data_IF_990854733872
#
_entry.id   IF_990854733872
#
_cell.length_a   1.000
_cell.length_b   1.000
_cell.length_c   1.000
_cell.angle_alpha   90.00
_cell.angle_beta   90.00
_cell.angle_gamma   90.00
#
_symmetry.space_group_name_H-M   'P 1'
#
loop_
_entity.id
_entity.type
_entity.pdbx_description
1 polymer ?
#
# COMPACT_ATOMS: atom_id res chain seq x y z
N UNK A 1 -2.93 -4.69 19.63
CA UNK A 1 -2.17 -3.36 19.85
C UNK A 1 -1.65 -3.73 18.38
N UNK A 2 -2.15 -2.56 17.34
CA UNK A 2 -0.95 -2.02 15.76
C UNK A 2 -1.47 -1.51 14.47
N UNK A 3 -3.77 -1.52 15.06
CA UNK A 3 -4.33 -0.83 13.96
C UNK A 3 -4.19 0.62 13.52
N UNK A 4 -3.38 1.22 14.61
CA UNK A 4 -3.24 3.06 14.39
C UNK A 4 -2.42 3.48 13.39
N UNK A 5 -0.84 2.54 13.92
CA UNK A 5 0.50 2.80 12.96
C UNK A 5 0.57 2.33 12.07
N UNK A 6 -0.19 0.70 11.85
CA UNK A 6 -0.40 0.47 10.37
C UNK A 6 -1.46 0.61 9.71
N UNK A 7 -1.88 1.64 9.74
CA UNK A 7 -2.79 2.29 9.19
C UNK A 7 -2.09 3.88 8.66
N UNK A 8 -1.61 4.51 9.53
CA UNK A 8 -0.59 5.92 9.34
C UNK A 8 0.48 5.58 8.46
N UNK A 9 1.21 4.26 8.28
CA UNK A 9 2.61 3.73 7.37
C UNK A 9 1.60 3.60 6.10
N UNK A 10 0.33 3.06 6.19
CA UNK A 10 -0.16 2.79 4.92
C UNK A 10 -0.34 4.43 4.47
N UNK A 11 -1.32 5.04 5.29
CA UNK A 11 -1.22 6.63 4.39
C UNK A 11 0.32 7.04 4.28
N UNK A 12 1.55 6.97 4.44
CA UNK A 12 2.65 7.65 4.48
C UNK A 12 3.37 7.29 3.47
N UNK A 13 2.96 5.82 3.37
CA UNK A 13 3.83 5.16 2.09
C UNK A 13 2.67 5.39 0.70
N UNK A 14 1.56 5.44 0.75
CA UNK A 14 0.75 6.03 -0.35
C UNK A 14 1.22 7.48 -0.68
N UNK A 15 1.47 8.53 0.30
CA UNK A 15 1.94 10.46 0.10
C UNK A 15 3.63 9.50 -0.69
N UNK A 16 4.09 8.96 -0.01
CA UNK A 16 5.47 9.05 -0.88
C UNK A 16 5.54 8.39 -1.67
N UNK A 17 4.85 7.30 -1.92
CA UNK A 17 4.21 6.49 -3.64
C UNK A 17 3.73 7.82 -4.68
N UNK A 18 2.78 8.43 -4.38
CA UNK A 18 1.73 9.57 -5.30
C UNK A 18 3.46 10.67 -5.73
N UNK A 19 4.07 11.25 -4.28
CA UNK A 19 5.00 11.82 -4.94
C UNK A 19 6.07 11.88 -5.62
N UNK A 20 6.45 10.12 -5.81
CA UNK A 20 7.54 9.55 -6.26
C UNK A 20 6.72 9.65 -7.52
N UNK A 21 5.76 9.18 -7.77
CA UNK A 21 5.16 9.13 -9.18
C UNK A 21 5.13 10.73 -9.91
N UNK A 22 4.88 11.72 -9.11
CA UNK A 22 4.66 13.27 -9.61
C UNK A 22 6.01 13.61 -10.15
N UNK A 23 7.10 13.33 -9.21
CA UNK A 23 8.72 13.27 -9.44
C UNK A 23 8.99 12.76 -10.57
N UNK A 24 8.86 11.36 -10.55
CA UNK A 24 9.19 10.69 -12.10
C UNK A 24 8.47 11.18 -12.80
N UNK A 25 7.13 11.49 -13.34
CA UNK A 25 7.11 12.42 -14.46
C UNK A 25 7.35 14.22 -14.96
N UNK A 26 7.79 14.63 -13.48
CA UNK A 26 8.06 15.87 -13.47
C UNK A 26 9.49 16.20 -14.12
N UNK A 27 10.26 15.14 -13.59
CA UNK A 27 11.69 14.62 -14.14
C UNK A 27 11.85 13.74 -15.14
N UNK A 28 10.93 12.97 -16.08
CA UNK A 28 11.06 12.33 -16.95
C UNK A 28 11.46 10.73 -16.42
N UNK A 29 11.88 11.23 -15.61
CA UNK A 29 12.24 9.58 -14.80
C UNK A 29 11.61 8.01 -14.86
N UNK A 30 11.60 7.42 -16.22
CA UNK A 30 10.98 6.40 -16.38
C UNK A 30 11.00 5.38 -15.06
N UNK A 31 12.35 4.81 -14.62
CA UNK A 31 12.96 4.10 -13.59
C UNK A 31 11.75 4.99 -11.83
N UNK A 32 11.72 5.97 -11.92
CA UNK A 32 10.83 6.29 -10.83
C UNK A 32 9.42 6.15 -11.48
N UNK A 33 8.71 6.19 -12.28
CA UNK A 33 7.36 5.60 -12.40
C UNK A 33 6.94 4.33 -12.13
N UNK A 34 8.08 3.65 -12.90
CA UNK A 34 8.19 1.55 -12.74
C UNK A 34 7.90 1.55 -11.39
N UNK A 35 9.08 2.37 -10.75
CA UNK A 35 8.84 2.24 -9.17
C UNK A 35 7.94 2.71 -8.31
N UNK A 36 6.96 3.29 -9.20
CA UNK A 36 5.97 3.52 -8.23
C UNK A 36 4.82 3.15 -8.94
N UNK A 37 4.97 2.46 -10.10
CA UNK A 37 3.36 1.11 -10.55
C UNK A 37 3.64 -0.01 -9.96
N UNK A 38 4.79 -0.62 -9.42
CA UNK A 38 4.90 -1.69 -9.17
C UNK A 38 4.82 -1.55 -7.56
N UNK A 39 4.99 -0.66 -6.97
CA UNK A 39 4.63 -0.33 -5.41
C UNK A 39 3.57 -0.21 -5.29
N UNK A 40 3.01 0.39 -6.06
CA UNK A 40 0.99 0.40 -5.98
C UNK A 40 0.56 -0.97 -6.28
N UNK A 41 0.94 -1.61 -7.11
CA UNK A 41 0.54 -2.95 -7.36
C UNK A 41 0.77 -4.03 -5.99
N UNK A 42 1.91 -3.89 -6.04
CA UNK A 42 2.21 -4.71 -4.40
C UNK A 42 1.08 -4.39 -3.06
N UNK A 43 1.09 -3.03 -3.02
CA UNK A 43 0.04 -2.61 -2.09
C UNK A 43 -1.37 -2.43 -2.23
N UNK A 44 -1.73 -3.00 -3.59
CA UNK A 44 -3.35 -3.17 -3.85
C UNK A 44 -3.00 -5.04 -3.70
N UNK A 45 -2.02 -5.55 -3.54
CA UNK A 45 -2.30 -7.33 -3.37
C UNK A 45 -2.10 -7.39 -1.72
N UNK A 46 -1.40 -6.69 -1.16
CA UNK A 46 -0.80 -6.86 0.15
C UNK A 46 -2.17 -6.92 0.82
N UNK A 47 -2.69 -5.28 0.14
CA UNK A 47 -4.13 -5.15 0.91
C UNK A 47 -5.17 -6.16 1.09
N UNK A 48 -5.65 -6.76 -0.35
CA UNK A 48 -6.48 -8.04 -0.36
C UNK A 48 -6.14 -9.09 0.07
N UNK A 49 -4.62 -9.09 0.05
CA UNK A 49 -4.21 -10.59 1.37
C UNK A 49 -4.47 -9.98 2.66
N UNK A 50 -4.53 -8.91 3.08
CA UNK A 50 -4.51 -8.96 4.89
C UNK A 50 -6.01 -9.07 4.63
N UNK A 51 -6.98 -8.05 4.07
CA UNK A 51 -8.61 -7.90 3.88
C UNK A 51 -9.11 -9.34 4.34
N UNK A 52 -8.39 -10.42 3.44
CA UNK A 52 -9.01 -11.36 3.32
C UNK A 52 -9.01 -12.67 4.55
N UNK A 53 -7.22 -11.76 5.18
CA UNK A 53 -6.95 -13.02 6.12
C UNK A 53 -7.64 -12.17 7.75
N UNK A 54 -7.56 -11.02 7.72
CA UNK A 54 -8.53 -10.39 8.24
C UNK A 54 -10.07 -11.13 8.59
N UNK A 55 -10.84 -10.88 7.29
CA UNK A 55 -11.75 -11.62 6.93
C UNK A 55 -12.02 -12.69 7.69
N UNK A 56 -11.29 -13.83 7.47
CA UNK A 56 -11.06 -15.04 7.80
C UNK A 56 -11.31 -15.17 9.54
N UNK A 57 -10.06 -14.41 10.13
CA UNK A 57 -9.36 -14.32 11.10
C UNK A 57 -10.92 -14.20 11.94
N UNK A 58 -11.55 -12.93 11.48
CA UNK A 58 -12.75 -12.38 11.92
C UNK A 58 -14.03 -13.60 12.25
N UNK A 59 -14.23 -14.23 11.16
CA UNK A 59 -14.80 -15.78 11.18
C UNK A 59 -14.71 -16.69 12.08
N UNK A 60 -13.77 -17.04 12.01
CA UNK A 60 -12.76 -17.96 12.96
C UNK A 60 -12.98 -17.95 14.67
N UNK A 61 -12.34 -15.77 14.97
CA UNK A 61 -12.78 -15.44 16.23
C UNK A 61 -14.09 -16.01 16.90
N UNK A 62 -15.29 -15.66 15.88
CA UNK A 62 -16.53 -15.62 16.02
C UNK A 62 -16.98 -17.14 16.66
N UNK A 63 -16.52 -18.48 16.38
CA UNK A 63 -16.92 -19.37 16.29
C UNK A 63 -16.82 -19.96 17.69
#
# INVERSE_FOLDING_TARGET
MGSTMDKVKGEANKAVGKTKQALGEATGSDKMRAEGEVQEAKGHVQKGVGEAKDAVKKGVDKV
#
